data_IF_959407018030
#
_entry.id   IF_959407018030
#
_cell.length_a   1.000
_cell.length_b   1.000
_cell.length_c   1.000
_cell.angle_alpha   90.00
_cell.angle_beta   90.00
_cell.angle_gamma   90.00
#
_symmetry.space_group_name_H-M   'P 1'
#
loop_
_entity.id
_entity.type
_entity.pdbx_description
1 polymer ?
#
# COMPACT_ATOMS: atom_id res chain seq x y z
N UNK A 1 -32.65 -54.74 -20.80
CA UNK A 1 -33.47 -53.41 -21.47
C UNK A 1 -34.30 -52.40 -20.45
N UNK A 2 -34.46 -51.28 -20.05
CA UNK A 2 -34.51 -50.63 -21.18
C UNK A 2 -33.81 -49.48 -20.67
N UNK A 3 -33.40 -48.33 -21.37
CA UNK A 3 -32.18 -47.41 -21.25
C UNK A 3 -32.88 -45.74 -21.19
N UNK A 4 -33.11 -45.01 -20.12
CA UNK A 4 -33.56 -43.61 -20.26
C UNK A 4 -32.45 -42.89 -19.15
N UNK A 5 -31.16 -42.47 -19.49
CA UNK A 5 -30.79 -41.29 -20.09
C UNK A 5 -31.89 -39.97 -19.82
N UNK A 6 -31.45 -38.48 -20.09
CA UNK A 6 -31.33 -37.45 -19.54
C UNK A 6 -32.38 -36.84 -18.17
N UNK A 7 -31.48 -36.24 -17.46
CA UNK A 7 -30.88 -35.05 -17.69
C UNK A 7 -29.34 -34.44 -16.98
N UNK A 8 -28.52 -34.76 -17.67
CA UNK A 8 -27.16 -34.07 -16.78
C UNK A 8 -26.96 -33.10 -17.07
N UNK A 9 -27.66 -31.88 -16.49
CA UNK A 9 -27.26 -30.05 -16.74
C UNK A 9 -26.18 -29.75 -16.24
N UNK A 10 -25.28 -30.00 -17.19
CA UNK A 10 -23.74 -29.73 -16.99
C UNK A 10 -24.24 -28.14 -16.64
N UNK A 11 -24.18 -27.29 -15.87
CA UNK A 11 -24.01 -25.42 -15.84
C UNK A 11 -22.71 -25.54 -15.54
N UNK A 12 -22.10 -25.49 -17.17
CA UNK A 12 -21.08 -24.75 -17.34
C UNK A 12 -21.38 -23.18 -16.91
N UNK A 13 -20.82 -23.10 -15.70
CA UNK A 13 -20.46 -21.77 -14.96
C UNK A 13 -19.64 -21.39 -15.48
N UNK A 14 -19.72 -20.55 -16.49
CA UNK A 14 -18.24 -19.50 -17.15
C UNK A 14 -18.22 -19.07 -15.73
N UNK A 15 -17.18 -18.92 -15.36
CA UNK A 15 -16.63 -18.28 -13.62
C UNK A 15 -15.64 -16.94 -14.96
N UNK A 16 -16.46 -15.93 -15.36
CA UNK A 16 -15.61 -15.06 -15.67
C UNK A 16 -14.30 -14.64 -14.61
N UNK A 17 -13.21 -14.39 -15.15
CA UNK A 17 -12.59 -14.50 -14.93
C UNK A 17 -11.88 -13.15 -14.69
N UNK A 18 -11.54 -12.55 -13.47
CA UNK A 18 -11.57 -11.18 -13.08
C UNK A 18 -10.88 -10.48 -14.00
N UNK A 19 -10.94 -9.16 -14.38
CA UNK A 19 -10.47 -8.31 -15.44
C UNK A 19 -8.83 -7.68 -14.95
N UNK A 20 -8.37 -8.66 -14.18
CA UNK A 20 -7.36 -7.70 -12.75
C UNK A 20 -6.21 -8.98 -13.47
N UNK A 21 -6.10 -9.64 -13.78
CA UNK A 21 -4.50 -10.39 -14.09
C UNK A 21 -3.34 -9.45 -14.72
N UNK A 22 -3.73 -8.24 -15.24
CA UNK A 22 -2.84 -7.22 -15.50
C UNK A 22 -2.19 -6.14 -14.62
N UNK A 23 -2.88 -6.05 -13.37
CA UNK A 23 -2.38 -5.99 -12.09
C UNK A 23 -2.07 -6.11 -10.97
N UNK A 24 -1.10 -7.15 -10.87
CA UNK A 24 -0.90 -7.85 -9.72
C UNK A 24 -0.52 -6.89 -8.03
N UNK A 25 0.39 -5.92 -8.27
CA UNK A 25 0.06 -5.34 -7.41
C UNK A 25 -0.76 -4.40 -6.78
N UNK A 26 -1.89 -3.56 -7.36
CA UNK A 26 -2.71 -3.17 -7.03
C UNK A 26 -4.05 -4.23 -6.46
N UNK A 27 -4.03 -5.64 -7.05
CA UNK A 27 -4.88 -7.03 -6.02
C UNK A 27 -4.24 -6.77 -4.95
N UNK A 28 -3.12 -6.66 -4.66
CA UNK A 28 -2.44 -7.21 -3.24
C UNK A 28 -2.53 -5.51 -2.30
N UNK A 29 -2.95 -4.63 -3.10
CA UNK A 29 -3.06 -3.61 -2.56
C UNK A 29 -4.75 -3.46 -1.85
N UNK A 30 -5.33 -3.75 -2.86
CA UNK A 30 -7.05 -3.84 -2.67
C UNK A 30 -6.72 -5.17 -1.57
N UNK A 31 -6.49 -5.76 -1.29
CA UNK A 31 -6.13 -7.34 -0.38
C UNK A 31 -6.07 -7.06 0.78
N UNK A 32 -5.37 -6.17 1.13
CA UNK A 32 -4.55 -5.60 2.23
C UNK A 32 -5.48 -4.35 2.87
N UNK A 33 -6.45 -3.16 2.08
CA UNK A 33 -7.25 -2.59 2.31
C UNK A 33 -8.95 -3.48 2.87
N UNK A 34 -8.57 -4.79 2.19
CA UNK A 34 -10.06 -5.49 2.75
C UNK A 34 -9.82 -5.93 4.34
N UNK A 35 -8.15 -6.39 4.64
CA UNK A 35 -8.03 -7.37 5.97
C UNK A 35 -7.83 -5.70 6.82
N UNK A 36 -7.46 -4.86 6.36
CA UNK A 36 -7.82 -3.59 7.22
C UNK A 36 -9.41 -3.09 7.58
N UNK A 37 -10.28 -3.13 6.73
CA UNK A 37 -11.94 -2.85 6.78
C UNK A 37 -12.24 -4.24 7.98
N UNK A 38 -11.83 -5.35 7.44
CA UNK A 38 -12.45 -6.88 8.25
C UNK A 38 -12.00 -6.33 9.72
N UNK A 39 -10.56 -5.93 10.36
CA UNK A 39 -10.16 -5.65 11.45
C UNK A 39 -11.14 -4.68 11.65
N UNK A 40 -11.15 -3.22 11.08
CA UNK A 40 -11.64 -1.84 11.93
C UNK A 40 -13.40 -2.27 12.01
N UNK A 41 -14.29 -3.16 11.33
CA UNK A 41 -15.31 -3.76 11.66
C UNK A 41 -15.24 -5.01 12.69
N UNK A 42 -14.21 -5.58 12.98
CA UNK A 42 -14.19 -6.38 14.33
C UNK A 42 -14.23 -5.43 15.32
N UNK A 43 -13.32 -4.36 15.38
CA UNK A 43 -13.40 -3.23 16.52
C UNK A 43 -14.26 -2.34 16.52
N UNK A 44 -15.17 -2.33 16.04
CA UNK A 44 -16.83 -1.14 15.93
C UNK A 44 -16.17 -0.35 15.27
N UNK A 45 -15.11 0.15 14.36
CA UNK A 45 -14.48 1.21 14.09
C UNK A 45 -15.48 1.88 12.49
N UNK A 46 -16.49 1.97 12.31
CA UNK A 46 -17.73 2.40 11.51
C UNK A 46 -16.76 3.22 10.55
N UNK A 47 -16.43 4.27 11.09
CA UNK A 47 -15.90 5.62 10.52
C UNK A 47 -14.87 5.13 9.69
N UNK A 48 -13.59 4.67 10.14
CA UNK A 48 -12.43 3.75 9.37
C UNK A 48 -13.15 3.14 8.44
N UNK A 49 -14.37 2.38 8.79
CA UNK A 49 -14.61 1.57 7.80
C UNK A 49 -14.71 2.27 6.42
N UNK A 50 -15.95 3.00 6.44
CA UNK A 50 -16.17 3.69 5.43
C UNK A 50 -15.56 4.56 4.56
N UNK A 51 -14.32 5.02 5.69
CA UNK A 51 -13.01 5.52 4.45
C UNK A 51 -12.39 4.57 3.77
N UNK A 52 -11.95 3.45 4.24
CA UNK A 52 -11.24 2.45 3.48
C UNK A 52 -12.24 1.61 2.85
N UNK A 53 -13.18 1.27 2.82
CA UNK A 53 -14.46 1.32 2.04
C UNK A 53 -14.36 2.17 0.34
N UNK A 54 -14.42 3.67 0.60
CA UNK A 54 -13.93 4.15 -0.45
C UNK A 54 -12.63 4.19 -0.83
N UNK A 55 -11.41 3.86 -0.15
CA UNK A 55 -10.34 3.50 -0.43
C UNK A 55 -10.27 2.20 -1.76
N UNK A 56 -10.62 1.46 -1.27
CA UNK A 56 -10.91 0.40 -1.59
C UNK A 56 -11.77 0.28 -3.29
N UNK A 57 -12.55 0.88 -2.96
CA UNK A 57 -13.29 1.35 -4.36
C UNK A 57 -12.73 2.43 -5.38
N UNK A 58 -12.21 3.13 -5.01
CA UNK A 58 -10.99 3.57 -5.67
C UNK A 58 -9.87 2.80 -6.01
N UNK A 59 -8.84 1.87 -5.15
CA UNK A 59 -7.94 0.94 -5.88
C UNK A 59 -8.97 0.32 -7.07
N UNK A 60 -10.05 -0.23 -7.12
CA UNK A 60 -10.28 -1.21 -8.31
C UNK A 60 -11.12 -0.34 -9.23
N UNK A 61 -11.29 0.59 -9.34
CA UNK A 61 -11.60 1.94 -10.40
C UNK A 61 -10.27 2.09 -11.32
N UNK A 62 -9.15 2.49 -10.32
CA UNK A 62 -8.55 3.47 -11.34
C UNK A 62 -6.79 3.38 -10.88
N UNK A 63 -6.23 2.40 -10.03
CA UNK A 63 -5.33 1.49 -9.89
C UNK A 63 -4.36 0.74 -10.78
N UNK A 64 -3.36 1.31 -11.32
CA UNK A 64 -2.37 0.04 -11.94
C UNK A 64 -1.18 0.22 -11.69
N UNK A 65 -0.73 -1.05 -12.12
CA UNK A 65 0.65 -1.10 -11.18
C UNK A 65 1.75 -0.44 -11.55
N UNK A 66 1.90 0.00 -12.76
CA UNK A 66 2.80 1.07 -13.24
C UNK A 66 3.00 2.82 -12.88
N UNK A 67 1.59 3.21 -12.05
CA UNK A 67 1.27 3.99 -11.18
C UNK A 67 1.81 4.23 -10.22
N UNK A 68 1.06 2.77 -9.34
CA UNK A 68 0.96 2.89 -8.17
C UNK A 68 2.92 2.82 -7.76
N UNK A 69 3.46 2.07 -8.31
CA UNK A 69 5.16 1.73 -8.55
C UNK A 69 5.87 3.08 -8.49
N UNK A 70 5.50 4.01 -9.35
CA UNK A 70 5.85 5.03 -9.52
C UNK A 70 5.75 6.18 -8.41
N UNK A 71 4.14 6.27 -7.81
CA UNK A 71 3.87 6.82 -6.89
C UNK A 71 4.86 6.44 -5.27
N UNK A 72 4.94 5.52 -5.35
CA UNK A 72 5.61 4.89 -4.49
C UNK A 72 7.13 5.15 -4.41
N UNK A 73 7.99 5.29 -5.64
CA UNK A 73 9.02 5.94 -5.99
C UNK A 73 9.08 7.03 -5.49
N UNK A 74 8.11 8.09 -5.45
CA UNK A 74 8.27 9.24 -5.81
C UNK A 74 8.14 10.07 -4.09
N UNK A 75 7.31 8.92 -3.41
CA UNK A 75 7.53 9.30 -1.62
C UNK A 75 8.76 9.09 -1.37
N UNK A 76 9.03 7.90 -1.49
CA UNK A 76 10.79 7.27 -1.22
C UNK A 76 11.93 8.94 -1.91
N UNK A 77 11.76 9.17 -2.91
CA UNK A 77 12.08 10.38 -3.21
C UNK A 77 12.35 11.87 -2.10
N UNK A 78 10.87 12.23 -1.86
CA UNK A 78 10.26 13.00 -1.10
C UNK A 78 10.91 12.67 0.24
N UNK A 79 10.72 11.50 0.93
CA UNK A 79 11.30 11.26 2.73
C UNK A 79 12.92 11.41 2.30
N UNK A 80 13.79 11.12 1.10
CA UNK A 80 14.82 11.05 1.06
C UNK A 80 15.39 13.04 1.31
N UNK A 81 14.53 13.61 0.36
CA UNK A 81 14.62 14.98 0.60
C UNK A 81 14.41 15.51 2.07
N UNK A 82 13.56 15.07 2.32
CA UNK A 82 12.92 15.14 3.92
C UNK A 82 14.24 15.24 5.18
N UNK A 83 14.63 14.11 4.74
CA UNK A 83 15.74 13.65 5.16
C UNK A 83 17.20 14.40 5.28
N UNK A 84 17.49 14.66 4.29
CA UNK A 84 18.61 15.79 3.71
C UNK A 84 18.31 17.29 4.41
N UNK A 85 16.94 17.64 4.08
CA UNK A 85 16.78 19.14 4.99
C UNK A 85 16.79 18.56 5.99
N UNK A 86 16.88 17.47 6.90
CA UNK A 86 16.49 17.68 8.23
C UNK A 86 17.82 17.53 8.87
N UNK A 87 18.92 16.64 8.33
CA UNK A 87 20.49 17.41 8.10
C UNK A 87 21.31 18.43 8.52
N UNK A 88 20.77 19.11 7.42
CA UNK A 88 21.28 20.51 7.38
C UNK A 88 20.69 21.33 8.09
N UNK A 89 18.94 20.89 8.60
CA UNK A 89 18.48 22.23 9.92
C UNK A 89 19.47 21.54 11.22
N UNK A 90 19.88 19.81 11.66
CA UNK A 90 20.75 19.86 12.73
C UNK A 90 22.22 20.36 12.59
N UNK A 91 22.54 20.56 11.46
CA UNK A 91 23.91 21.16 11.14
C UNK A 91 23.70 22.38 11.82
N UNK A 92 22.63 23.42 10.81
CA UNK A 92 22.32 24.63 11.41
C UNK A 92 22.43 24.71 13.17
N UNK A 93 21.76 24.22 13.73
CA UNK A 93 20.99 24.36 14.85
C UNK A 93 22.17 23.86 16.28
N UNK A 94 22.92 22.68 15.84
CA UNK A 94 24.58 22.79 16.25
C UNK A 94 25.15 23.85 16.03
N UNK A 95 25.66 24.80 15.11
CA UNK A 95 26.37 25.92 14.89
C UNK A 95 25.84 26.86 15.58
N UNK A 96 24.37 27.26 15.54
CA UNK A 96 23.94 28.16 17.09
C UNK A 96 24.21 27.97 18.48
N UNK A 97 24.38 26.30 18.34
CA UNK A 97 24.74 26.31 20.33
C UNK A 97 22.98 25.77 21.11
N UNK A 98 22.02 25.11 19.97
CA UNK A 98 21.00 25.06 20.45
C UNK A 98 20.57 23.26 20.70
N UNK A 99 21.42 22.65 21.59
CA UNK A 99 21.23 21.75 21.93
C UNK A 99 20.03 21.04 22.12
N UNK A 100 19.26 21.69 22.64
CA UNK A 100 17.86 21.08 22.96
C UNK A 100 16.97 20.53 21.53
N UNK A 101 17.04 21.59 20.73
CA UNK A 101 16.62 21.89 19.19
C UNK A 101 17.45 19.97 18.25
N UNK A 102 18.72 20.58 18.63
CA UNK A 102 19.01 19.29 17.84
C UNK A 102 18.87 17.68 18.54
N UNK A 103 18.57 17.60 19.49
CA UNK A 103 18.00 16.18 20.02
C UNK A 103 17.43 16.00 19.72
N UNK A 104 15.87 17.20 19.72
CA UNK A 104 14.57 16.86 19.01
C UNK A 104 14.64 16.66 17.29
N UNK A 105 15.47 17.01 16.66
CA UNK A 105 15.80 17.31 15.36
C UNK A 105 16.57 15.70 14.93
N UNK A 106 17.34 15.13 15.87
CA UNK A 106 17.56 13.94 15.95
C UNK A 106 16.94 12.47 16.11
N UNK A 107 16.09 12.71 17.03
CA UNK A 107 14.88 11.58 16.81
C UNK A 107 13.94 11.79 16.23
N UNK A 108 13.71 13.18 15.41
CA UNK A 108 12.91 13.23 14.30
C UNK A 108 13.29 12.45 12.68
N UNK A 109 14.86 12.56 12.69
CA UNK A 109 15.92 12.28 11.78
C UNK A 109 15.51 10.33 11.88
N UNK A 110 16.03 10.27 12.93
CA UNK A 110 15.46 8.53 13.00
C UNK A 110 14.54 8.09 12.88
N UNK A 111 13.26 8.77 12.76
CA UNK A 111 12.11 7.91 12.18
C UNK A 111 11.69 8.39 11.00
N UNK A 112 12.10 9.40 10.10
CA UNK A 112 11.99 9.77 9.06
C UNK A 112 12.96 8.62 7.89
N UNK A 113 13.87 7.92 8.54
CA UNK A 113 14.71 7.22 8.42
C UNK A 113 14.34 5.47 8.30
N UNK A 114 13.24 5.13 9.58
CA UNK A 114 12.79 4.26 9.80
C UNK A 114 11.84 4.29 8.74
N UNK A 115 10.37 5.44 8.67
CA UNK A 115 9.91 5.53 7.44
C UNK A 115 10.46 5.22 5.75
N UNK A 116 11.48 5.85 5.68
CA UNK A 116 12.40 5.53 4.33
C UNK A 116 13.00 4.08 4.01
N UNK A 117 13.02 3.43 5.21
CA UNK A 117 13.26 2.24 5.33
C UNK A 117 11.92 0.98 5.08
N UNK A 118 11.07 1.45 5.66
CA UNK A 118 9.81 1.00 5.42
C UNK A 118 8.88 1.30 3.98
N UNK A 119 9.24 2.70 3.73
CA UNK A 119 8.89 2.41 1.99
C UNK A 119 9.83 1.69 1.07
N UNK A 120 10.54 2.09 1.36
CA UNK A 120 11.91 1.01 0.43
C UNK A 120 11.19 -0.45 0.05
N UNK A 121 10.09 -1.05 1.58
CA UNK A 121 10.60 -2.34 1.97
C UNK A 121 8.95 -2.50 0.99
N UNK A 122 8.29 -1.56 1.36
CA UNK A 122 6.74 -1.80 0.75
C UNK A 122 7.00 -1.74 -0.80
N UNK A 123 7.84 -0.90 -1.47
CA UNK A 123 8.20 -0.80 -3.14
C UNK A 123 8.62 -2.50 -2.96
N UNK A 124 9.69 -3.19 -2.61
CA UNK A 124 10.08 -4.04 -2.85
C UNK A 124 9.21 -5.54 -3.11
N UNK A 125 8.11 -5.34 -2.00
CA UNK A 125 6.90 -6.00 -2.09
C UNK A 125 6.03 -5.84 -3.44
N UNK A 126 6.03 -4.93 -3.38
CA UNK A 126 5.16 -4.28 -5.00
C UNK A 126 5.80 -4.85 -5.94
N UNK A 127 6.87 -4.82 -6.20
CA UNK A 127 7.91 -4.78 -7.34
C UNK A 127 7.27 -6.52 -7.32
N UNK A 128 7.80 -7.33 -6.30
CA UNK A 128 7.73 -8.88 -6.23
C UNK A 128 6.78 -9.02 -6.92
N UNK A 129 5.16 -8.61 -6.96
CA UNK A 129 4.42 -8.74 -7.47
C UNK A 129 3.82 -8.59 -9.28
N UNK A 130 4.81 -7.95 -9.78
CA UNK A 130 4.98 -7.21 -10.82
C UNK A 130 6.02 -8.02 -11.79
N UNK A 131 6.72 -8.53 -11.07
CA UNK A 131 7.67 -9.17 -11.92
C UNK A 131 7.74 -10.85 -12.33
N UNK A 132 6.44 -11.30 -11.65
CA UNK A 132 6.08 -12.88 -12.20
C UNK A 132 4.98 -12.87 -13.33
#
# INVERSE_FOLDING_TARGET
MKISAWYLSAVLGVMALPAWADNPACQYKAAEIQNQIDYARQHGNEHRVRGLERALANVQAHCKDANLLRDKQEEIREQEEDIQERINEIAEKRSEGRQDKVQKLEKKLERDQAELAQLQDELKELQAFTTK
#
